data_IF_823014945466
#
_entry.id   IF_823014945466
#
_cell.length_a   1.000
_cell.length_b   1.000
_cell.length_c   1.000
_cell.angle_alpha   90.00
_cell.angle_beta   90.00
_cell.angle_gamma   90.00
#
_symmetry.space_group_name_H-M   'P 1'
#
loop_
_entity.id
_entity.type
_entity.pdbx_description
1 polymer ?
#
# COMPACT_ATOMS: atom_id res chain seq x y z
N UNK A 1 13.43 -16.68 15.53
CA UNK A 1 14.45 -16.10 14.18
C UNK A 1 13.26 -15.92 13.29
N UNK A 2 12.11 -16.58 12.91
CA UNK A 2 11.53 -16.75 11.42
C UNK A 2 10.73 -15.38 11.16
N UNK A 3 10.18 -14.23 11.99
CA UNK A 3 9.31 -13.00 11.98
C UNK A 3 9.58 -12.01 11.12
N UNK A 4 10.85 -11.61 11.64
CA UNK A 4 11.52 -10.05 11.35
C UNK A 4 12.01 -10.46 9.84
N UNK A 5 12.38 -11.53 9.83
CA UNK A 5 13.29 -11.88 8.32
C UNK A 5 11.57 -12.04 7.02
N UNK A 6 10.35 -12.37 7.94
CA UNK A 6 9.50 -12.31 6.95
C UNK A 6 8.76 -10.79 6.80
N UNK A 7 8.79 -10.07 7.87
CA UNK A 7 8.58 -8.35 7.72
C UNK A 7 9.51 -7.95 6.66
N UNK A 8 10.82 -8.18 6.73
CA UNK A 8 11.44 -7.10 5.63
C UNK A 8 11.38 -7.59 4.16
N UNK A 9 11.20 -9.02 4.05
CA UNK A 9 10.93 -9.56 2.92
C UNK A 9 9.54 -8.67 2.18
N UNK A 10 8.47 -8.82 2.48
CA UNK A 10 7.43 -8.44 2.78
C UNK A 10 7.41 -6.79 2.26
N UNK A 11 8.18 -6.38 3.10
CA UNK A 11 8.40 -4.68 2.78
C UNK A 11 9.15 -4.25 1.64
N UNK A 12 10.29 -5.46 1.11
CA UNK A 12 11.16 -4.99 -0.35
C UNK A 12 10.01 -5.10 -1.27
N UNK A 13 9.11 -6.03 -1.12
CA UNK A 13 7.90 -6.87 -2.24
C UNK A 13 7.02 -5.49 -2.42
N UNK A 14 6.34 -4.73 -0.84
CA UNK A 14 5.08 -3.69 -1.18
C UNK A 14 6.48 -2.75 -2.06
N UNK A 15 7.53 -1.94 -1.67
CA UNK A 15 8.53 -1.22 -2.03
C UNK A 15 8.03 -1.32 -3.47
N UNK A 16 8.37 -2.31 -4.03
CA UNK A 16 8.94 -3.14 -5.61
C UNK A 16 7.34 -2.61 -6.30
N UNK A 17 6.14 -2.99 -5.86
CA UNK A 17 4.93 -2.88 -6.09
C UNK A 17 4.50 -1.32 -6.36
N UNK A 18 4.87 -0.88 -4.97
CA UNK A 18 4.43 0.93 -5.65
C UNK A 18 5.16 1.76 -6.56
N UNK A 19 5.78 0.43 -7.02
CA UNK A 19 6.83 1.71 -8.16
C UNK A 19 5.95 1.20 -9.44
N UNK A 20 5.37 0.44 -9.78
CA UNK A 20 4.72 0.09 -10.68
C UNK A 20 3.88 1.07 -11.11
N UNK A 21 3.62 1.41 -12.73
CA UNK A 21 2.91 2.35 -12.92
C UNK A 21 1.48 2.18 -12.69
N UNK A 22 0.93 1.28 -12.82
CA UNK A 22 -0.34 1.43 -11.67
C UNK A 22 -1.14 1.31 -10.38
N UNK A 23 0.16 1.57 -9.52
CA UNK A 23 0.29 1.91 -7.98
C UNK A 23 1.05 3.18 -7.93
N UNK A 24 1.38 3.78 -8.60
CA UNK A 24 1.98 5.21 -8.46
C UNK A 24 1.14 6.33 -7.63
N UNK A 25 -0.64 6.28 -7.81
CA UNK A 25 -1.80 6.75 -7.50
C UNK A 25 -2.27 6.06 -6.62
N UNK A 26 -3.05 6.83 -5.58
CA UNK A 26 -4.00 6.72 -4.84
C UNK A 26 -5.64 6.11 -5.35
N UNK A 27 -5.81 5.13 -5.65
CA UNK A 27 -7.12 4.73 -6.49
C UNK A 27 -8.01 5.01 -6.03
N UNK A 28 -8.37 5.96 -5.07
CA UNK A 28 -9.57 6.43 -4.41
C UNK A 28 -10.11 8.03 -5.37
N UNK A 29 -8.29 8.49 -4.89
CA UNK A 29 -8.33 10.44 -5.35
C UNK A 29 -7.10 10.48 -6.25
N UNK A 30 -6.77 9.58 -6.89
CA UNK A 30 -5.30 9.85 -7.90
C UNK A 30 -4.28 10.55 -7.26
N UNK A 31 -4.17 10.87 -5.90
CA UNK A 31 -2.85 11.40 -5.44
C UNK A 31 -1.55 10.92 -6.11
N UNK A 32 -0.87 10.95 -6.50
CA UNK A 32 0.64 10.32 -6.03
C UNK A 32 1.21 10.07 -5.28
N UNK A 33 1.89 8.95 -5.17
CA UNK A 33 2.62 8.16 -4.01
C UNK A 33 1.95 7.74 -3.00
N UNK A 34 0.91 6.61 -3.25
CA UNK A 34 0.37 6.56 -2.07
C UNK A 34 1.29 5.74 -1.04
N UNK A 35 0.78 5.86 0.20
CA UNK A 35 1.37 5.23 1.26
C UNK A 35 1.30 4.05 2.31
N UNK A 36 0.23 3.62 1.79
CA UNK A 36 -1.22 2.81 2.09
C UNK A 36 -1.37 1.46 1.59
N UNK A 37 -1.33 0.33 1.62
CA UNK A 37 -1.68 -0.92 0.93
C UNK A 37 -3.30 -1.46 1.76
N UNK A 38 -4.65 -1.24 1.32
CA UNK A 38 -5.82 -1.71 1.53
C UNK A 38 -5.29 -3.40 1.16
N UNK A 39 -5.39 -4.37 2.32
CA UNK A 39 -5.17 -5.73 1.91
C UNK A 39 -6.56 -6.42 1.46
N UNK A 40 -7.36 -6.45 2.02
CA UNK A 40 -8.31 -6.38 1.49
C UNK A 40 -9.19 -6.50 0.24
N UNK A 41 -8.40 -5.68 -0.45
CA UNK A 41 -9.24 -4.93 -1.56
C UNK A 41 -7.77 -4.96 -2.86
N UNK A 42 -6.77 -5.22 -2.00
CA UNK A 42 -4.90 -4.99 -3.03
C UNK A 42 -4.93 -3.59 -3.37
N UNK A 43 -5.18 -2.83 -3.23
CA UNK A 43 -4.99 -1.69 -3.50
C UNK A 43 -4.28 -0.97 -2.62
N UNK A 44 -3.39 0.30 -3.97
CA UNK A 44 -2.61 1.38 -3.10
C UNK A 44 -3.15 2.97 -3.37
N UNK A 45 -4.01 3.12 -1.87
CA UNK A 45 -3.89 4.18 -1.15
C UNK A 45 -3.03 5.49 -0.69
N UNK A 46 -3.78 7.03 -0.89
CA UNK A 46 -2.88 7.76 0.42
C UNK A 46 -3.47 7.71 1.39
N UNK A 47 -2.84 8.42 2.70
CA UNK A 47 -3.01 8.74 4.04
C UNK A 47 -4.57 8.86 4.05
N UNK A 48 -5.09 10.07 3.64
CA UNK A 48 -6.21 10.38 3.93
C UNK A 48 -7.37 9.28 3.27
N UNK A 49 -7.43 8.80 2.34
CA UNK A 49 -8.16 7.82 1.62
C UNK A 49 -8.04 6.38 2.67
N UNK A 50 -6.81 6.49 3.32
CA UNK A 50 -6.86 5.00 4.02
C UNK A 50 -7.39 5.21 5.54
N UNK A 51 -8.53 6.77 5.77
CA UNK A 51 -9.00 6.91 6.81
C UNK A 51 -10.06 6.31 6.93
N UNK A 52 -10.69 6.17 5.93
CA UNK A 52 -12.07 5.63 5.02
C UNK A 52 -11.96 4.37 4.96
N UNK A 53 -11.09 3.53 4.59
CA UNK A 53 -11.12 2.38 5.27
C UNK A 53 -11.15 2.01 5.95
N UNK A 54 -10.72 2.72 7.29
CA UNK A 54 -10.66 2.27 8.96
C UNK A 54 -11.97 2.17 9.17
N UNK A 55 -13.08 2.92 8.83
CA UNK A 55 -14.60 3.57 9.01
C UNK A 55 -15.56 2.07 9.01
N UNK A 56 -14.98 0.91 8.53
CA UNK A 56 -15.86 -0.19 8.56
C UNK A 56 -14.94 -1.23 9.45
#
# INVERSE_FOLDING_TARGET
MGRRKQEERNEKIIRGLMKLPPNRRCINCNSLGPQYVCTNFWTFICMTCSGIHLSI
#
